data_IF_559523733337
#
_entry.id   IF_559523733337
#
_cell.length_a   1.000
_cell.length_b   1.000
_cell.length_c   1.000
_cell.angle_alpha   90.00
_cell.angle_beta   90.00
_cell.angle_gamma   90.00
#
_symmetry.space_group_name_H-M   'P 1'
#
loop_
_entity.id
_entity.type
_entity.pdbx_description
1 polymer ?
#
# COMPACT_ATOMS: atom_id res chain seq x y z
N UNK A 1 41.56 7.15 21.58
CA UNK A 1 40.75 6.10 21.00
C UNK A 1 39.14 6.07 21.57
N UNK A 2 38.83 7.73 20.60
CA UNK A 2 37.08 7.60 20.84
C UNK A 2 36.48 6.64 21.17
N UNK A 3 35.76 6.07 21.41
CA UNK A 3 34.48 4.52 21.77
C UNK A 3 33.94 5.16 20.35
N UNK A 4 33.97 4.12 19.41
CA UNK A 4 33.27 4.11 18.67
C UNK A 4 31.17 3.91 19.08
N UNK A 5 30.73 4.61 19.03
CA UNK A 5 29.54 4.92 19.58
C UNK A 5 28.70 3.42 18.65
N UNK A 6 28.60 2.66 18.78
CA UNK A 6 27.74 1.90 17.95
C UNK A 6 25.85 2.24 17.85
N UNK A 7 25.29 2.82 16.57
CA UNK A 7 24.45 3.29 16.76
C UNK A 7 23.52 2.63 17.96
N UNK A 8 22.30 2.78 18.78
CA UNK A 8 21.47 2.24 19.14
C UNK A 8 20.20 1.91 18.48
N UNK A 9 20.38 0.61 17.80
CA UNK A 9 19.36 -0.44 17.28
C UNK A 9 17.83 0.10 17.89
N UNK A 10 16.62 0.50 17.86
CA UNK A 10 15.98 1.40 18.55
C UNK A 10 14.74 0.54 17.27
N UNK A 11 14.23 -0.81 18.16
CA UNK A 11 13.06 -1.00 17.13
C UNK A 11 11.79 -0.11 17.67
N UNK A 12 11.03 0.16 16.35
CA UNK A 12 9.67 0.97 16.15
C UNK A 12 8.77 0.14 16.27
N UNK A 13 8.83 -0.89 15.33
CA UNK A 13 7.80 -1.93 14.98
C UNK A 13 8.03 -3.62 15.59
N UNK A 14 7.60 -3.92 16.40
CA UNK A 14 7.49 -5.57 17.10
C UNK A 14 6.88 -6.09 16.82
N UNK A 15 6.50 -7.25 15.92
CA UNK A 15 5.25 -7.91 16.29
C UNK A 15 5.50 -9.71 16.71
N UNK A 16 4.73 -9.93 17.64
CA UNK A 16 5.03 -11.41 18.06
C UNK A 16 3.71 -12.13 18.30
N UNK A 17 3.86 -13.32 17.54
CA UNK A 17 2.94 -14.30 17.14
C UNK A 17 1.58 -13.99 16.48
N UNK A 18 1.94 -13.15 15.73
CA UNK A 18 0.15 -12.58 15.34
C UNK A 18 -0.41 -13.08 14.48
N UNK A 19 -1.76 -13.79 14.76
CA UNK A 19 -2.73 -14.43 14.13
C UNK A 19 -3.91 -13.07 13.52
N UNK A 20 -4.51 -13.41 12.75
CA UNK A 20 -5.70 -13.36 11.97
C UNK A 20 -6.43 -14.09 11.05
N UNK A 21 -8.12 -13.92 11.59
CA UNK A 21 -8.67 -14.89 11.73
C UNK A 21 -10.18 -14.33 11.35
N UNK A 22 -10.76 -14.51 10.02
CA UNK A 22 -11.56 -13.90 9.54
C UNK A 22 -13.05 -15.13 9.44
N UNK A 23 -13.98 -15.01 10.12
CA UNK A 23 -15.29 -15.66 9.88
C UNK A 23 -15.84 -15.31 8.42
N UNK A 24 -16.46 -16.09 7.70
CA UNK A 24 -16.87 -16.09 6.24
C UNK A 24 -17.52 -17.06 6.36
N UNK A 25 -19.10 -17.25 6.82
CA UNK A 25 -20.26 -17.77 7.06
C UNK A 25 -19.74 -18.83 7.88
N UNK A 26 -19.66 -20.58 7.94
CA UNK A 26 -19.27 -21.10 8.65
C UNK A 26 -17.75 -21.57 8.43
N UNK A 27 -17.15 -21.10 7.86
CA UNK A 27 -15.74 -21.05 7.16
C UNK A 27 -15.11 -20.22 8.44
N UNK A 28 -13.75 -20.62 8.63
CA UNK A 28 -12.31 -19.42 9.42
C UNK A 28 -11.79 -19.86 8.35
N UNK A 29 -10.90 -18.75 8.07
CA UNK A 29 -10.51 -18.33 6.76
C UNK A 29 -9.13 -17.54 7.74
N UNK A 30 -7.79 -18.29 7.60
CA UNK A 30 -6.93 -17.57 8.52
C UNK A 30 -5.71 -16.67 7.81
N UNK A 31 -5.84 -15.91 7.79
CA UNK A 31 -5.06 -14.28 6.81
C UNK A 31 -3.82 -14.18 7.34
N UNK A 32 -3.30 -14.47 8.55
CA UNK A 32 -2.48 -14.62 9.14
C UNK A 32 -1.97 -15.86 10.28
N UNK A 33 -0.77 -16.08 10.18
CA UNK A 33 -0.96 -17.74 11.24
C UNK A 33 0.27 -17.69 11.39
N UNK A 34 0.81 -16.68 13.01
CA UNK A 34 1.78 -16.46 13.91
C UNK A 34 2.84 -16.02 13.24
N UNK A 35 2.58 -14.49 13.03
CA UNK A 35 3.84 -13.79 12.48
C UNK A 35 4.74 -13.44 13.13
N UNK A 36 6.09 -13.40 12.89
CA UNK A 36 6.77 -12.36 13.90
C UNK A 36 8.22 -12.29 13.31
N UNK A 37 8.37 -10.15 13.85
CA UNK A 37 9.15 -9.83 13.06
C UNK A 37 9.55 -8.87 13.78
N UNK A 38 10.74 -7.73 13.45
CA UNK A 38 11.27 -6.31 14.36
C UNK A 38 11.64 -5.71 13.05
N UNK A 39 10.97 -4.25 13.10
CA UNK A 39 11.51 -3.26 12.31
C UNK A 39 12.30 -1.91 13.02
N UNK A 40 13.47 -1.69 12.75
CA UNK A 40 13.94 -0.67 13.37
C UNK A 40 13.54 0.98 12.58
N UNK A 41 13.66 1.82 13.72
CA UNK A 41 13.65 3.05 13.33
C UNK A 41 14.49 3.67 12.12
N UNK A 42 13.93 4.08 10.77
CA UNK A 42 14.24 4.72 9.64
C UNK A 42 14.82 3.21 8.70
N UNK A 43 14.49 2.17 9.12
CA UNK A 43 14.17 1.32 8.39
C UNK A 43 13.38 1.45 7.30
N UNK A 44 13.50 0.59 5.77
CA UNK A 44 12.65 0.99 4.68
C UNK A 44 12.71 -0.67 4.58
N UNK A 45 11.51 -1.24 5.10
CA UNK A 45 11.36 -2.52 4.77
C UNK A 45 9.90 -2.37 3.89
N UNK A 46 10.08 -3.70 2.91
CA UNK A 46 8.70 -4.29 2.01
C UNK A 46 8.94 -5.74 2.09
N UNK A 47 7.21 -5.58 2.40
CA UNK A 47 6.13 -7.02 2.71
C UNK A 47 5.78 -7.32 0.93
N UNK A 48 6.54 -8.67 0.74
CA UNK A 48 6.52 -9.20 -0.62
C UNK A 48 5.35 -10.64 -0.45
N UNK A 49 4.12 -11.10 -1.74
CA UNK A 49 4.17 -12.35 -1.56
C UNK A 49 2.99 -12.12 -2.61
N UNK A 50 2.50 -13.23 -3.13
CA UNK A 50 0.91 -13.43 -3.96
C UNK A 50 0.18 -12.49 -3.28
N UNK A 51 -0.87 -12.76 -4.41
CA UNK A 51 -2.53 -12.13 -3.90
C UNK A 51 -3.19 -12.82 -2.98
N UNK A 52 -3.60 -12.35 -1.62
CA UNK A 52 -4.25 -13.41 -1.07
C UNK A 52 -3.52 -13.73 -0.07
N UNK A 53 -1.49 -14.11 0.17
CA UNK A 53 -1.08 -14.47 1.47
C UNK A 53 -1.03 -13.48 2.56
N UNK A 54 -1.98 -12.54 2.32
CA UNK A 54 -1.92 -11.94 3.79
C UNK A 54 -1.33 -10.42 4.37
N UNK A 55 -0.98 -9.59 2.91
CA UNK A 55 0.13 -8.49 3.03
C UNK A 55 -0.83 -7.51 3.41
N UNK A 56 -2.17 -7.01 2.86
CA UNK A 56 -2.73 -5.78 3.36
C UNK A 56 -3.17 -6.13 4.89
N UNK A 57 -3.58 -7.72 5.14
CA UNK A 57 -4.19 -7.78 6.60
C UNK A 57 -3.32 -6.89 6.97
N UNK A 58 -1.97 -7.44 7.25
CA UNK A 58 -0.71 -7.63 7.70
C UNK A 58 -0.51 -5.91 8.16
N UNK A 59 -0.77 -4.90 6.98
CA UNK A 59 -0.43 -3.41 6.80
C UNK A 59 -1.76 -3.22 7.72
N UNK A 60 -2.84 -3.41 7.19
CA UNK A 60 -3.97 -2.75 8.39
C UNK A 60 -3.90 -3.08 9.75
N UNK A 61 -3.39 -4.26 10.36
CA UNK A 61 -2.96 -4.32 11.58
C UNK A 61 -2.03 -3.42 12.05
N UNK A 62 -0.79 -3.23 11.25
CA UNK A 62 0.23 -2.57 11.88
C UNK A 62 -0.21 -1.30 11.77
N UNK A 63 -1.18 -0.83 11.21
CA UNK A 63 -1.73 0.66 10.53
C UNK A 63 -2.47 0.89 12.23
N UNK A 64 -2.97 -0.05 11.97
CA UNK A 64 -4.23 -0.21 13.80
C UNK A 64 -5.61 -0.18 13.15
N UNK A 65 -5.75 -0.29 11.94
CA UNK A 65 -7.13 -0.09 10.88
C UNK A 65 -7.95 -1.55 11.46
N UNK A 66 -7.11 -2.62 12.06
CA UNK A 66 -7.48 -3.85 12.43
C UNK A 66 -6.80 -4.49 13.18
N UNK A 67 -7.79 -5.04 14.34
CA UNK A 67 -7.40 -5.86 15.39
C UNK A 67 -6.93 -7.39 15.60
N UNK A 68 -6.18 -7.55 15.62
CA UNK A 68 -5.36 -9.12 15.65
C UNK A 68 -6.52 -10.00 16.32
N UNK A 69 -6.04 -11.06 16.06
CA UNK A 69 -7.07 -12.20 16.84
C UNK A 69 -6.35 -12.84 18.15
N UNK A 70 -5.04 -12.99 17.55
CA UNK A 70 -4.44 -12.97 18.97
C UNK A 70 -2.43 -12.70 18.72
N UNK A 71 -2.01 -12.64 19.97
CA UNK A 71 -0.41 -11.62 19.18
C UNK A 71 -0.18 -10.44 19.97
N UNK A 72 1.23 -9.90 19.41
CA UNK A 72 1.04 -8.57 20.34
C UNK A 72 1.50 -7.70 18.90
N UNK A 73 1.27 -6.44 18.56
CA UNK A 73 1.95 -5.80 17.52
C UNK A 73 2.43 -4.17 19.14
N UNK A 74 3.46 -3.69 19.02
CA UNK A 74 4.08 -2.87 19.25
C UNK A 74 4.61 -1.93 18.31
N UNK A 75 4.17 -0.59 18.52
CA UNK A 75 4.95 0.73 17.52
C UNK A 75 5.05 1.68 18.48
N UNK A 76 6.08 2.36 18.39
CA UNK A 76 6.60 3.73 18.82
C UNK A 76 7.06 3.06 20.56
N UNK A 77 6.85 1.32 20.91
CA UNK A 77 7.21 1.37 22.29
C UNK A 77 5.30 1.31 22.78
N UNK A 78 4.38 0.88 21.75
CA UNK A 78 2.75 1.26 22.25
C UNK A 78 2.29 -0.33 22.10
N UNK A 79 1.26 -0.58 22.88
CA UNK A 79 0.77 -2.14 22.37
C UNK A 79 -0.78 -1.48 21.77
N UNK A 80 -0.48 -1.72 20.25
CA UNK A 80 -1.74 -1.68 19.73
C UNK A 80 -2.65 -2.42 19.77
N UNK A 81 -2.34 -3.71 20.31
CA UNK A 81 -3.85 -4.80 20.37
C UNK A 81 -4.68 -3.88 21.68
N UNK A 82 -3.80 -3.20 22.66
CA UNK A 82 -4.74 -2.98 23.75
C UNK A 82 -5.57 -1.69 23.75
N UNK A 83 -5.16 -1.00 22.43
CA UNK A 83 -6.29 0.73 22.19
C UNK A 83 -7.47 -0.08 22.21
N UNK A 84 -8.34 1.17 22.26
CA UNK A 84 -9.55 1.70 22.14
C UNK A 84 -9.53 1.87 20.70
N UNK A 85 -10.79 2.07 19.64
CA UNK A 85 -10.54 2.63 18.60
C UNK A 85 -10.34 3.75 18.57
N UNK A 86 -10.63 4.91 19.78
CA UNK A 86 -10.85 5.98 19.79
C UNK A 86 -9.12 6.15 20.05
N UNK A 87 -8.35 5.82 20.46
CA UNK A 87 -6.92 5.61 21.15
C UNK A 87 -5.95 5.55 19.59
N UNK A 88 -6.48 4.13 19.24
CA UNK A 88 -6.07 4.06 17.49
C UNK A 88 -6.17 5.36 16.79
N UNK A 89 -7.61 5.68 16.59
CA UNK A 89 -7.16 7.18 15.56
C UNK A 89 -6.77 8.15 16.10
N UNK A 90 -6.77 8.26 17.28
CA UNK A 90 -5.62 9.67 18.09
C UNK A 90 -3.88 8.90 17.28
N UNK A 91 -3.78 8.07 18.01
CA UNK A 91 -2.17 7.19 17.46
C UNK A 91 -2.06 7.40 15.77
N UNK A 92 -2.96 6.74 15.22
CA UNK A 92 -2.70 7.30 13.65
C UNK A 92 -2.36 8.49 12.93
N UNK A 93 -3.13 9.44 13.64
CA UNK A 93 -2.94 11.11 13.20
C UNK A 93 -1.91 11.82 13.63
N UNK A 94 -0.86 10.71 14.91
CA UNK A 94 0.09 11.46 15.11
C UNK A 94 1.60 10.89 14.72
N UNK A 95 1.49 9.86 14.80
CA UNK A 95 2.54 8.69 14.38
C UNK A 95 2.39 8.22 12.83
N UNK A 96 1.42 8.02 12.11
CA UNK A 96 1.62 7.24 11.00
C UNK A 96 1.08 8.18 9.70
N UNK A 97 1.49 8.10 8.95
CA UNK A 97 1.11 8.41 6.93
C UNK A 97 1.05 6.90 6.37
N UNK A 98 -0.15 7.32 5.69
CA UNK A 98 -0.51 6.45 4.73
C UNK A 98 -0.41 6.67 3.35
N UNK A 99 -0.01 6.01 2.55
CA UNK A 99 0.37 6.31 1.05
C UNK A 99 -0.91 4.61 0.30
N UNK A 100 -1.25 5.47 -0.75
CA UNK A 100 -2.47 4.25 -1.00
C UNK A 100 -2.30 3.73 -2.65
N UNK A 101 -2.42 2.85 -3.03
CA UNK A 101 -2.53 2.33 -3.95
C UNK A 101 -2.92 3.23 -5.28
N UNK A 102 -3.98 3.83 -5.20
CA UNK A 102 -5.45 4.83 -5.83
C UNK A 102 -5.49 5.92 -5.16
N UNK A 103 -4.37 6.33 -4.94
CA UNK A 103 -3.96 7.90 -4.32
C UNK A 103 -5.07 8.07 -3.06
N UNK A 104 -6.33 7.84 -3.52
CA UNK A 104 -7.42 8.01 -2.54
C UNK A 104 -6.88 10.20 -2.32
N UNK A 105 -7.29 10.71 -3.52
CA UNK A 105 -7.31 12.20 -3.47
C UNK A 105 -8.85 12.85 -3.28
N UNK A 106 -9.24 13.41 -2.80
CA UNK A 106 -10.79 14.35 -2.96
C UNK A 106 -10.33 15.03 -4.45
N UNK A 107 -11.24 14.45 -5.64
CA UNK A 107 -11.20 15.09 -6.47
C UNK A 107 -12.15 16.52 -6.67
N UNK A 108 -12.64 17.00 -5.90
CA UNK A 108 -12.87 18.28 -5.60
C UNK A 108 -11.91 19.36 -5.30
N UNK A 109 -10.73 18.83 -4.22
CA UNK A 109 -9.59 19.54 -3.55
C UNK A 109 -8.36 19.64 -4.34
N UNK A 110 -7.85 20.90 -4.51
CA UNK A 110 -6.67 20.84 -5.40
C UNK A 110 -5.49 20.28 -4.33
N UNK A 111 -4.15 20.29 -5.12
CA UNK A 111 -3.31 19.47 -4.46
C UNK A 111 -2.86 19.86 -3.07
N UNK A 112 -2.84 21.40 -2.41
CA UNK A 112 -2.56 21.73 -1.57
C UNK A 112 -3.73 21.59 -0.20
N UNK A 113 -5.05 21.43 -0.48
CA UNK A 113 -5.82 21.26 0.24
C UNK A 113 -5.90 19.65 0.11
N UNK A 114 -5.50 18.79 -0.53
CA UNK A 114 -5.03 17.82 -0.13
C UNK A 114 -4.01 17.18 0.54
N UNK A 115 -2.69 17.87 0.68
CA UNK A 115 -1.92 17.62 1.14
C UNK A 115 -2.19 18.52 2.81
N UNK A 116 -2.72 19.42 2.40
CA UNK A 116 -3.05 19.95 3.91
C UNK A 116 -4.12 18.95 4.85
N UNK A 117 -4.92 18.30 4.53
CA UNK A 117 -6.16 17.61 5.08
C UNK A 117 -5.80 16.66 6.51
N UNK A 118 -4.68 16.22 6.39
CA UNK A 118 -4.27 15.42 7.66
C UNK A 118 -3.87 16.43 8.92
N UNK A 119 -3.57 17.79 8.66
CA UNK A 119 -3.25 18.81 9.55
C UNK A 119 -4.89 19.79 9.68
N UNK A 120 -5.87 19.41 9.03
CA UNK A 120 -7.04 20.19 8.63
C UNK A 120 -7.80 18.97 9.96
N UNK A 121 -7.62 17.62 10.06
CA UNK A 121 -8.04 17.03 11.52
C UNK A 121 -7.30 17.24 12.53
N UNK A 122 -5.80 17.70 12.32
CA UNK A 122 -5.16 17.93 14.07
C UNK A 122 -5.80 19.25 14.23
N UNK A 123 -6.36 20.01 13.40
CA UNK A 123 -6.81 21.26 14.13
C UNK A 123 -5.97 22.48 14.06
N UNK A 124 -4.84 22.09 13.11
CA UNK A 124 -3.81 23.34 12.76
C UNK A 124 -4.38 24.60 11.81
N UNK A 125 -3.99 25.55 12.06
CA UNK A 125 -4.27 27.06 11.61
C UNK A 125 -3.93 26.79 10.34
N UNK A 126 -4.92 27.56 9.30
CA UNK A 126 -5.24 27.31 8.10
C UNK A 126 -3.96 28.25 6.95
N UNK A 127 -3.21 29.27 7.82
CA UNK A 127 -2.02 29.77 7.23
C UNK A 127 -0.87 28.58 7.42
N UNK A 128 -0.70 28.04 8.72
CA UNK A 128 0.15 27.02 9.07
C UNK A 128 0.26 25.76 8.17
N UNK A 129 -0.91 25.17 7.85
CA UNK A 129 -1.51 23.84 7.22
C UNK A 129 -1.33 23.96 5.30
N UNK A 130 -1.41 25.17 5.09
CA UNK A 130 -1.30 25.72 4.05
C UNK A 130 0.02 25.89 3.82
N UNK A 131 1.44 26.46 4.33
CA UNK A 131 2.20 26.24 4.05
C UNK A 131 3.57 25.19 4.33
N UNK A 132 2.80 24.40 5.09
CA UNK A 132 3.18 23.05 5.23
C UNK A 132 3.34 22.51 3.84
N UNK A 133 1.94 22.43 3.45
CA UNK A 133 1.45 21.30 2.06
C UNK A 133 2.41 21.80 1.65
N UNK A 134 2.40 23.25 1.30
CA UNK A 134 3.69 23.88 -0.32
C UNK A 134 4.74 23.06 0.04
N UNK A 135 5.66 23.59 1.13
CA UNK A 135 6.90 23.07 1.44
C UNK A 135 6.40 21.14 1.24
N UNK A 136 5.96 20.35 1.39
CA UNK A 136 5.71 18.87 0.83
C UNK A 136 5.67 18.85 -0.55
N UNK A 137 4.91 19.65 -1.08
CA UNK A 137 4.64 20.25 -2.69
C UNK A 137 6.05 20.05 -3.43
N UNK A 138 6.76 21.37 -2.43
CA UNK A 138 8.00 21.60 -3.43
C UNK A 138 9.28 20.18 -2.98
N UNK A 139 9.18 19.68 -1.89
CA UNK A 139 10.08 18.33 -1.86
C UNK A 139 9.55 17.23 -2.88
N UNK A 140 8.41 17.44 -3.05
CA UNK A 140 8.04 16.04 -4.04
C UNK A 140 7.50 16.36 -5.17
N UNK A 141 8.41 18.05 -5.70
CA UNK A 141 8.87 18.62 -7.25
C UNK A 141 7.43 18.99 -7.62
N UNK A 142 6.43 19.36 -7.37
CA UNK A 142 5.09 19.57 -7.51
C UNK A 142 4.68 20.64 -7.56
N UNK A 143 5.70 22.25 -6.93
CA UNK A 143 5.59 23.03 -6.98
C UNK A 143 4.71 24.05 -8.03
N UNK A 144 4.79 23.77 -9.10
CA UNK A 144 4.07 24.34 -10.26
C UNK A 144 2.47 23.99 -10.48
N UNK A 145 2.52 22.32 -9.53
CA UNK A 145 0.92 21.97 -9.87
C UNK A 145 0.02 21.89 -8.18
N UNK A 146 0.29 22.87 -7.81
CA UNK A 146 0.26 22.88 -6.36
C UNK A 146 -1.91 23.52 -6.34
N UNK A 147 -2.09 24.26 -7.19
CA UNK A 147 -3.21 24.23 -7.41
C UNK A 147 -4.15 23.50 -8.17
N UNK A 148 -3.71 22.84 -9.02
CA UNK A 148 -4.17 21.59 -10.08
C UNK A 148 -4.86 20.61 -8.95
N UNK A 149 -6.43 20.01 -9.75
CA UNK A 149 -6.92 18.92 -9.26
C UNK A 149 -6.54 17.80 -9.52
N UNK A 150 -7.04 16.65 -8.97
CA UNK A 150 -6.32 15.51 -9.30
C UNK A 150 -6.70 14.87 -11.10
N UNK A 151 -8.05 15.35 -11.48
CA UNK A 151 -8.04 15.18 -12.81
C UNK A 151 -7.35 16.02 -13.43
N UNK A 152 -6.62 16.86 -13.22
CA UNK A 152 -5.87 18.05 -14.14
C UNK A 152 -3.88 17.64 -14.14
N UNK A 153 -4.31 16.14 -13.49
CA UNK A 153 -2.85 15.61 -13.10
C UNK A 153 -2.12 14.42 -13.66
N UNK A 154 -1.44 13.78 -14.13
CA UNK A 154 -0.86 12.13 -14.59
C UNK A 154 -0.62 11.57 -13.08
N UNK A 155 -1.28 10.38 -13.16
CA UNK A 155 -0.50 9.57 -12.55
C UNK A 155 0.32 9.42 -11.32
N UNK A 156 1.48 9.87 -11.32
CA UNK A 156 2.60 9.69 -11.10
C UNK A 156 2.65 11.07 -10.05
N UNK A 157 2.03 12.31 -10.80
CA UNK A 157 1.77 13.46 -9.98
C UNK A 157 0.96 13.61 -8.75
N UNK A 158 -0.40 12.41 -9.22
CA UNK A 158 -1.35 12.16 -8.16
C UNK A 158 -0.55 11.57 -6.79
N UNK A 159 0.36 10.57 -7.60
CA UNK A 159 0.89 9.79 -6.35
C UNK A 159 1.94 10.70 -5.37
N UNK A 160 2.59 11.41 -6.45
CA UNK A 160 3.61 12.40 -5.33
C UNK A 160 3.11 13.11 -4.09
N UNK A 161 1.48 13.79 -4.66
CA UNK A 161 0.46 14.57 -3.86
C UNK A 161 0.22 13.71 -2.56
N UNK A 162 -0.07 12.09 -3.11
CA UNK A 162 -0.40 11.20 -2.01
C UNK A 162 1.12 10.86 -1.31
N UNK A 163 2.24 10.99 -1.68
CA UNK A 163 3.16 10.96 -0.56
C UNK A 163 3.35 12.41 0.01
N UNK A 164 3.15 13.25 -0.60
CA UNK A 164 3.14 14.51 0.19
C UNK A 164 1.84 14.58 1.32
N UNK A 165 1.35 14.49 1.08
CA UNK A 165 -0.05 13.96 2.46
C UNK A 165 0.55 13.31 3.24
N UNK A 166 0.86 11.93 2.96
CA UNK A 166 1.51 10.79 4.06
C UNK A 166 2.77 11.78 4.79
N UNK A 167 3.26 12.96 4.62
CA UNK A 167 4.83 13.12 4.76
C UNK A 167 4.23 14.81 5.85
N UNK A 168 3.04 15.01 5.59
CA UNK A 168 2.83 16.68 6.08
C UNK A 168 3.05 16.71 7.40
N UNK A 169 2.95 15.40 8.08
CA UNK A 169 2.19 15.49 9.61
C UNK A 169 3.67 14.88 10.56
N UNK A 170 4.36 14.65 9.43
CA UNK A 170 5.60 14.72 9.99
C UNK A 170 5.79 13.04 10.77
N UNK A 171 5.15 12.17 10.37
CA UNK A 171 5.22 10.38 10.59
C UNK A 171 6.12 10.20 11.44
N UNK A 172 6.25 9.13 12.17
CA UNK A 172 7.50 8.33 12.71
C UNK A 172 7.35 6.90 11.82
N UNK A 173 6.39 6.78 11.28
CA UNK A 173 6.17 5.57 10.48
C UNK A 173 5.40 5.59 8.88
N UNK A 174 5.63 5.59 7.84
CA UNK A 174 4.62 5.27 6.80
C UNK A 174 4.61 4.01 6.01
N UNK A 175 3.20 4.24 6.12
CA UNK A 175 2.88 2.77 5.47
C UNK A 175 2.49 3.05 4.00
N UNK A 176 2.83 2.20 3.12
CA UNK A 176 2.67 2.30 1.54
C UNK A 176 2.12 0.59 1.13
N UNK A 177 0.23 0.87 0.72
CA UNK A 177 -0.18 -0.36 -0.07
C UNK A 177 -0.26 -0.29 -1.29
N UNK A 178 0.54 -1.26 -1.74
CA UNK A 178 1.40 -0.67 -3.13
C UNK A 178 1.82 0.14 -3.64
N UNK A 179 2.55 1.19 -3.71
CA UNK A 179 2.11 2.85 -3.85
C UNK A 179 2.33 3.07 -5.37
N UNK A 180 2.76 2.06 -6.00
CA UNK A 180 3.11 2.21 -7.48
C UNK A 180 2.17 1.50 -8.75
N UNK A 181 1.26 0.68 -8.02
CA UNK A 181 0.62 -0.29 -8.65
C UNK A 181 -0.29 0.12 -9.67
N UNK A 182 -0.42 1.26 -9.87
CA UNK A 182 -1.29 2.45 -10.73
C UNK A 182 -0.46 3.14 -11.97
N UNK A 183 1.15 3.07 -11.87
CA UNK A 183 1.94 3.51 -12.46
C UNK A 183 2.61 2.64 -13.26
N UNK A 184 3.36 3.78 -14.55
CA UNK A 184 4.05 2.58 -15.94
C UNK A 184 5.49 2.82 -14.85
N UNK A 185 6.22 1.80 -15.33
CA UNK A 185 7.75 1.12 -14.91
C UNK A 185 8.72 2.30 -13.99
N UNK A 186 8.72 2.96 -15.66
CA UNK A 186 9.70 4.30 -15.28
C UNK A 186 9.06 5.33 -14.15
N UNK A 187 7.61 5.45 -14.26
CA UNK A 187 6.84 6.28 -12.80
C UNK A 187 7.24 6.03 -11.45
N UNK A 188 7.11 4.38 -11.54
CA UNK A 188 7.13 3.72 -9.96
C UNK A 188 8.93 3.57 -9.81
N UNK A 189 9.30 3.67 -10.69
CA UNK A 189 11.17 3.73 -10.19
C UNK A 189 11.46 5.79 -9.83
N UNK A 190 11.00 6.31 -10.46
CA UNK A 190 10.99 7.58 -10.12
C UNK A 190 10.24 7.83 -8.28
N UNK A 191 8.83 7.25 -8.40
CA UNK A 191 8.33 7.41 -7.36
C UNK A 191 9.11 6.85 -5.79
N UNK A 192 9.63 5.64 -6.46
CA UNK A 192 10.22 4.79 -5.56
C UNK A 192 11.71 5.42 -5.20
N UNK A 193 12.66 5.85 -6.12
CA UNK A 193 13.32 6.88 -5.58
C UNK A 193 12.81 7.69 -4.88
N UNK A 194 12.46 8.93 -4.83
CA UNK A 194 11.59 9.91 -4.54
C UNK A 194 11.29 9.40 -2.50
N UNK A 195 10.25 8.43 -2.57
CA UNK A 195 10.06 8.09 -1.14
C UNK A 195 11.21 7.49 -0.34
N UNK A 196 12.19 6.71 -1.22
CA UNK A 196 13.81 6.06 -0.49
C UNK A 196 14.28 7.18 0.27
N UNK A 197 14.47 8.56 -0.79
CA UNK A 197 15.43 9.74 -0.06
C UNK A 197 14.41 10.30 0.70
N UNK A 198 13.57 10.93 0.91
CA UNK A 198 12.52 11.89 1.73
C UNK A 198 12.71 11.05 3.48
N UNK A 199 12.25 9.15 3.07
CA UNK A 199 12.22 8.63 4.26
C UNK A 199 13.79 8.64 5.30
N UNK A 200 14.68 8.53 4.48
CA UNK A 200 16.51 8.69 4.72
C UNK A 200 16.51 10.40 5.36
N UNK A 201 16.30 11.21 4.53
CA UNK A 201 16.78 12.50 4.65
C UNK A 201 15.98 12.74 6.12
N UNK A 202 14.78 12.58 6.54
CA UNK A 202 13.82 12.72 7.30
C UNK A 202 13.39 11.07 8.49
N UNK A 203 14.71 10.65 8.69
CA UNK A 203 14.89 9.34 9.43
C UNK A 203 13.29 8.86 10.09
N UNK A 204 12.38 9.13 8.58
CA UNK A 204 11.31 7.93 9.16
C UNK A 204 11.33 6.70 8.39
N UNK A 205 10.27 5.60 9.27
CA UNK A 205 10.67 4.15 8.96
C UNK A 205 9.51 4.19 7.96
N UNK A 206 9.87 3.26 6.79
CA UNK A 206 8.84 3.04 5.70
C UNK A 206 8.80 1.82 5.71
N UNK A 207 7.20 1.40 5.74
CA UNK A 207 6.80 -0.28 5.56
C UNK A 207 5.83 -0.52 4.25
N UNK A 208 6.35 -1.19 3.28
CA UNK A 208 5.51 -1.38 1.74
C UNK A 208 5.20 -2.22 1.49
N UNK A 209 4.15 -2.53 1.34
CA UNK A 209 3.72 -3.75 0.74
C UNK A 209 3.35 -3.93 -0.76
N UNK A 210 4.15 -4.97 -1.73
CA UNK A 210 4.14 -5.09 -3.15
C UNK A 210 3.90 -6.67 -3.40
N UNK A 211 3.50 -6.61 -4.68
CA UNK A 211 3.97 -8.05 -5.33
C UNK A 211 5.00 -7.91 -6.56
N UNK A 212 5.44 -6.70 -6.68
CA UNK A 212 7.07 -6.87 -7.32
C UNK A 212 8.02 -6.77 -6.67
N UNK A 213 8.73 -7.73 -7.00
CA UNK A 213 10.49 -8.23 -6.86
C UNK A 213 11.39 -7.31 -6.90
N UNK A 214 10.81 -6.32 -7.85
CA UNK A 214 12.33 -5.52 -8.64
C UNK A 214 11.73 -3.91 -7.47
N UNK A 215 10.73 -4.03 -7.32
CA UNK A 215 10.17 -2.58 -6.35
C UNK A 215 10.43 -3.04 -4.85
N UNK A 216 10.44 -4.08 -4.54
CA UNK A 216 11.03 -4.80 -3.02
C UNK A 216 12.27 -4.42 -2.68
N UNK A 217 13.08 -5.03 -3.71
CA UNK A 217 14.42 -4.40 -3.89
C UNK A 217 14.96 -3.19 -3.32
N UNK A 218 14.45 -2.37 -3.54
CA UNK A 218 14.73 -1.11 -2.99
C UNK A 218 14.84 -0.55 -1.20
N UNK A 219 14.09 -1.71 -1.04
CA UNK A 219 13.90 -2.08 0.59
C UNK A 219 15.66 -2.37 1.49
N UNK A 220 15.52 -2.18 2.52
CA UNK A 220 16.66 -2.68 3.27
C UNK A 220 16.19 -4.03 4.08
N UNK A 221 14.88 -4.44 4.47
CA UNK A 221 14.61 -5.37 4.65
C UNK A 221 13.21 -5.72 3.57
N UNK A 222 13.64 -7.26 3.36
CA UNK A 222 12.53 -8.08 2.66
C UNK A 222 11.38 -8.70 3.38
N UNK A 223 10.49 -8.48 3.94
CA UNK A 223 9.30 -10.13 4.40
C UNK A 223 8.66 -10.61 3.22
N UNK A 224 9.39 -11.82 2.94
CA UNK A 224 8.12 -12.70 2.13
C UNK A 224 7.05 -13.21 2.68
N UNK A 225 5.97 -12.92 2.40
CA UNK A 225 5.06 -14.21 2.85
C UNK A 225 3.93 -14.40 2.02
N UNK A 226 3.97 -16.19 2.42
CA UNK A 226 2.96 -16.73 2.13
C UNK A 226 2.18 -17.47 3.01
N UNK A 227 0.80 -17.47 2.47
CA UNK A 227 -0.29 -18.40 3.37
C UNK A 227 -0.50 -17.80 4.81
N UNK A 228 -0.22 -16.76 4.79
CA UNK A 228 -0.35 -16.04 5.90
C UNK A 228 0.80 -16.14 7.18
N UNK A 229 2.24 -16.66 6.59
CA UNK A 229 3.24 -16.82 7.33
C UNK A 229 4.56 -16.15 6.62
N UNK A 230 5.39 -15.75 7.31
CA UNK A 230 6.52 -15.32 7.00
C UNK A 230 7.54 -16.15 6.77
N UNK A 231 7.83 -16.30 5.49
CA UNK A 231 8.88 -17.62 4.80
C UNK A 231 10.21 -17.30 4.65
N UNK A 232 10.09 -16.67 4.63
CA UNK A 232 11.69 -15.89 4.28
C UNK A 232 11.88 -14.03 5.20
N UNK A 233 13.04 -13.98 5.49
CA UNK A 233 13.67 -12.23 5.62
C UNK A 233 14.89 -12.18 5.11
N UNK A 234 15.13 -11.80 4.52
CA UNK A 234 16.41 -10.94 3.42
C UNK A 234 16.64 -9.41 4.55
N UNK A 235 17.61 -9.44 5.05
CA UNK A 235 18.36 -8.36 5.84
C UNK A 235 19.70 -7.48 4.88
N UNK A 236 19.39 -6.67 4.20
CA UNK A 236 20.10 -6.01 3.47
C UNK A 236 20.99 -4.51 4.56
N UNK A 237 20.61 -4.65 5.40
CA UNK A 237 21.61 -3.19 6.18
C UNK A 237 22.43 -2.99 6.20
N UNK A 238 23.11 -2.20 6.23
CA UNK A 238 24.74 -2.47 6.62
C UNK A 238 25.99 -2.78 5.14
N UNK A 239 24.81 -3.38 4.17
CA UNK A 239 25.31 -2.86 2.61
C UNK A 239 25.70 -1.89 2.27
N UNK A 240 26.51 -1.26 1.88
CA UNK A 240 26.99 -0.47 0.82
C UNK A 240 26.12 -0.16 -0.19
N UNK A 241 24.71 0.03 -0.54
CA UNK A 241 23.80 0.13 -1.90
C UNK A 241 24.54 1.16 -1.79
N UNK A 242 24.87 1.66 -3.73
CA UNK A 242 25.30 2.41 -4.48
C UNK A 242 24.07 3.38 -4.78
N UNK A 243 23.77 4.37 -3.54
CA UNK A 243 21.98 5.09 -4.40
C UNK A 243 21.90 5.53 -5.66
N UNK A 244 23.25 5.43 -6.31
CA UNK A 244 23.20 5.54 -8.00
C UNK A 244 23.01 4.97 -9.04
N UNK A 245 23.30 3.35 -8.77
CA UNK A 245 23.19 2.44 -9.53
C UNK A 245 21.68 1.55 -9.28
N UNK A 246 20.40 1.70 -9.79
CA UNK A 246 19.77 0.69 -10.09
C UNK A 246 19.80 0.14 -11.60
N UNK A 247 19.89 -0.77 -11.17
CA UNK A 247 19.79 -1.91 -12.61
C UNK A 247 18.84 -1.05 -13.74
N UNK A 248 18.96 -0.66 -14.78
CA UNK A 248 17.84 -0.72 -15.63
C UNK A 248 17.22 -1.81 -16.49
N UNK A 249 16.03 -1.87 -15.55
CA UNK A 249 15.30 -2.98 -16.31
C UNK A 249 15.53 -2.86 -17.82
N UNK A 250 16.44 -4.18 -18.56
CA UNK A 250 16.50 -4.11 -19.75
C UNK A 250 15.20 -4.91 -19.95
N UNK A 251 14.48 -4.66 -21.31
CA UNK A 251 13.56 -4.72 -22.00
C UNK A 251 13.16 -6.12 -22.39
N UNK A 252 12.65 -6.94 -21.93
CA UNK A 252 12.65 -8.28 -22.87
C UNK A 252 13.32 -9.52 -22.35
N UNK A 253 13.72 -10.15 -21.10
CA UNK A 253 13.62 -11.24 -20.69
C UNK A 253 13.06 -11.76 -19.53
N UNK A 254 12.03 -13.07 -19.59
CA UNK A 254 11.26 -13.20 -18.82
C UNK A 254 12.19 -14.27 -17.93
N UNK A 255 12.40 -13.90 -16.93
CA UNK A 255 13.07 -14.49 -15.13
C UNK A 255 12.39 -16.13 -15.48
N UNK A 256 13.61 -16.53 -15.55
CA UNK A 256 13.46 -17.93 -15.64
C UNK A 256 13.66 -17.73 -14.08
N UNK A 257 12.44 -18.47 -13.19
CA UNK A 257 12.86 -18.85 -11.67
C UNK A 257 13.66 -20.38 -11.61
N UNK A 258 15.07 -19.83 -11.10
CA UNK A 258 15.68 -20.44 -10.91
C UNK A 258 15.79 -21.51 -9.32
N UNK A 259 14.64 -22.57 -9.37
CA UNK A 259 14.69 -23.20 -8.28
C UNK A 259 16.26 -24.07 -8.00
N UNK A 260 16.87 -23.54 -7.00
CA UNK A 260 17.90 -23.75 -6.08
C UNK A 260 17.58 -25.14 -4.97
N UNK A 261 17.67 -25.99 -5.86
CA UNK A 261 17.37 -27.55 -4.68
C UNK A 261 18.42 -27.80 -4.23
N UNK A 262 19.05 -26.98 -3.09
CA UNK A 262 19.88 -28.38 -1.91
C UNK A 262 20.01 -29.60 -2.40
N UNK A 263 20.95 -30.31 -2.78
CA UNK A 263 21.48 -31.63 -2.10
C UNK A 263 20.91 -32.96 -2.52
N UNK A 264 21.22 -33.19 -3.68
CA UNK A 264 21.94 -35.07 -2.98
C UNK A 264 22.81 -35.11 -4.39
N UNK A 265 24.18 -35.95 -3.62
CA UNK A 265 24.94 -36.59 -4.55
C UNK A 265 24.34 -38.16 -4.75
N UNK A 266 24.78 -38.75 -5.63
CA UNK A 266 25.22 -39.75 -6.26
C UNK A 266 24.49 -41.02 -7.43
N UNK A 267 25.64 -41.20 -8.03
CA UNK A 267 25.64 -42.46 -9.00
C UNK A 267 25.12 -42.60 -10.06
N UNK A 268 25.80 -42.25 -11.19
CA UNK A 268 26.26 -43.33 -12.05
C UNK A 268 25.36 -43.48 -13.27
N UNK A 269 25.02 -43.69 -14.13
CA UNK A 269 25.72 -44.53 -15.78
C UNK A 269 24.41 -44.03 -17.11
N UNK A 270 25.66 -44.37 -17.98
CA UNK A 270 24.96 -44.64 -19.30
C UNK A 270 24.21 -44.91 -19.91
N UNK A 271 23.58 -44.94 -20.74
CA UNK A 271 23.11 -45.53 -22.37
C UNK A 271 22.37 -44.55 -23.43
N UNK A 272 22.97 -44.47 -24.28
CA UNK A 272 22.31 -44.34 -25.97
C UNK A 272 21.21 -44.60 -26.49
N UNK A 273 20.72 -43.84 -27.47
CA UNK A 273 20.00 -43.86 -28.53
C UNK A 273 18.91 -44.06 -28.57
N UNK A 274 18.02 -43.20 -29.58
CA UNK A 274 17.86 -43.17 -30.90
C UNK A 274 16.84 -42.41 -31.43
N UNK A 275 17.29 -41.50 -32.78
CA UNK A 275 16.40 -40.99 -33.50
C UNK A 275 15.42 -41.51 -33.88
N UNK A 276 14.25 -41.03 -34.09
CA UNK A 276 13.18 -41.69 -35.47
C UNK A 276 12.82 -40.20 -35.62
N UNK A 277 12.38 -40.04 -36.80
CA UNK A 277 11.56 -38.94 -37.50
C UNK A 277 10.00 -38.69 -38.00
N UNK A 278 9.68 -38.15 -38.11
CA UNK A 278 8.82 -37.83 -38.81
C UNK A 278 7.12 -38.01 -38.88
N UNK A 279 6.59 -36.71 -39.51
CA UNK A 279 4.89 -36.96 -39.66
C UNK A 279 4.21 -35.01 -39.74
N UNK A 280 4.42 -35.22 -41.31
CA UNK A 280 3.49 -33.81 -41.72
C UNK A 280 2.48 -33.96 -41.89
N UNK A 281 1.27 -33.74 -41.29
CA UNK A 281 0.17 -33.28 -41.95
C UNK A 281 -0.60 -32.28 -42.10
N UNK A 282 -1.23 -31.40 -43.07
CA UNK A 282 -1.84 -29.97 -42.94
C UNK A 282 -3.13 -30.13 -43.04
N UNK A 283 -3.10 -29.01 -42.54
CA UNK A 283 -5.20 -28.32 -43.12
C UNK A 283 -6.11 -28.98 -42.92
N UNK A 284 -7.28 -28.07 -42.14
CA UNK A 284 -8.07 -27.22 -42.98
C UNK A 284 -8.79 -26.82 -42.05
N UNK A 285 -9.17 -25.04 -42.23
CA UNK A 285 -10.42 -24.33 -42.05
C UNK A 285 -11.48 -24.88 -42.49
N UNK A 286 -12.61 -24.26 -41.97
CA UNK A 286 -13.79 -24.00 -42.72
C UNK A 286 -14.00 -21.99 -42.45
N UNK A 287 -15.06 -21.63 -43.35
CA UNK A 287 -15.49 -20.70 -43.48
C UNK A 287 -16.51 -20.34 -42.63
N UNK A 288 -17.35 -19.04 -42.21
CA UNK A 288 -18.13 -18.43 -42.49
C UNK A 288 -19.42 -19.19 -42.36
N UNK A 289 -20.33 -18.93 -41.06
CA UNK A 289 -21.84 -18.14 -41.90
C UNK A 289 -22.35 -17.18 -40.60
N UNK A 290 -22.99 -16.08 -41.21
CA UNK A 290 -23.22 -14.67 -40.93
C UNK A 290 -24.48 -15.48 -40.18
N UNK A 291 -25.15 -14.88 -38.83
CA UNK A 291 -26.73 -14.97 -38.99
C UNK A 291 -26.76 -13.71 -38.01
N UNK A 292 -27.48 -12.79 -38.62
CA UNK A 292 -27.92 -11.62 -38.21
C UNK A 292 -29.67 -12.11 -37.23
N UNK A 293 -29.29 -11.89 -36.10
CA UNK A 293 -30.43 -11.77 -34.97
C UNK A 293 -30.61 -9.75 -34.69
N UNK A 294 -31.99 -9.59 -35.16
CA UNK A 294 -32.40 -8.26 -34.95
C UNK A 294 -33.02 -8.53 -33.19
N UNK A 295 -33.14 -7.84 -32.33
CA UNK A 295 -33.68 -7.94 -30.91
C UNK A 295 -33.69 -6.73 -30.79
N UNK A 296 -35.29 -6.16 -30.64
CA UNK A 296 -36.05 -5.13 -30.27
C UNK A 296 -36.14 -4.77 -29.14
N UNK A 297 -35.52 -2.82 -28.49
CA UNK A 297 -35.93 -3.06 -27.52
C UNK A 297 -37.24 -2.87 -26.83
N UNK A 298 -37.89 -2.87 -25.25
CA UNK A 298 -38.97 -2.50 -24.75
C UNK A 298 -38.58 -1.11 -24.37
N UNK A 299 -39.99 -0.33 -24.40
CA UNK A 299 -40.36 0.58 -24.61
C UNK A 299 -40.28 1.44 -22.69
N UNK A 300 -39.77 2.44 -22.54
CA UNK A 300 -39.84 3.12 -20.79
C UNK A 300 -40.95 3.90 -20.97
N UNK A 301 -41.98 3.29 -20.24
CA UNK A 301 -42.90 4.15 -19.83
C UNK A 301 -42.87 5.28 -18.37
N UNK A 302 -42.95 6.38 -18.57
CA UNK A 302 -42.85 7.38 -17.75
C UNK A 302 -43.81 7.63 -16.58
N UNK A 303 -43.49 6.80 -15.30
CA UNK A 303 -44.13 7.31 -14.39
C UNK A 303 -43.39 8.70 -13.51
N UNK A 304 -44.13 9.68 -13.81
CA UNK A 304 -44.38 10.67 -12.38
C UNK A 304 -44.25 10.24 -11.36
N UNK A 305 -43.40 10.60 -10.20
CA UNK A 305 -43.44 10.83 -9.17
C UNK A 305 -43.65 11.63 -8.65
N UNK A 306 -44.72 12.77 -7.59
CA UNK A 306 -44.83 13.46 -7.05
C UNK A 306 -44.23 13.54 -5.96
N UNK A 307 -43.46 14.61 -5.75
CA UNK A 307 -42.70 14.74 -4.60
C UNK A 307 -43.43 15.79 -3.44
N UNK A 308 -44.51 14.82 -2.55
CA UNK A 308 -45.11 16.00 -1.60
C UNK A 308 -44.09 16.41 -0.49
N UNK A 309 -44.02 18.11 0.08
CA UNK A 309 -43.48 18.50 0.97
C UNK A 309 -44.13 18.60 2.03
N UNK A 310 -43.40 18.05 3.37
CA UNK A 310 -44.28 18.28 4.58
C UNK A 310 -44.77 19.49 5.02
N UNK A 311 -45.53 19.26 5.89
CA UNK A 311 -46.66 20.81 6.60
C UNK A 311 -45.93 21.44 7.12
N UNK A 312 -46.06 22.75 7.67
CA UNK A 312 -45.60 23.94 8.18
C UNK A 312 -46.34 23.90 9.58
N UNK A 313 -46.58 22.69 9.87
CA UNK A 313 -47.20 23.01 11.70
C UNK A 313 -46.18 21.93 12.90
N UNK A 314 -45.41 21.42 12.39
CA UNK A 314 -44.33 20.53 13.44
C UNK A 314 -43.23 21.58 13.39
N UNK A 315 -42.65 22.36 13.32
CA UNK A 315 -42.19 23.55 13.46
C UNK A 315 -42.33 24.17 14.52
N UNK A 316 -43.47 24.52 15.12
CA UNK A 316 -43.98 25.12 16.11
C UNK A 316 -44.48 24.66 17.50
N UNK A 317 -44.22 22.94 17.33
CA UNK A 317 -44.25 22.50 18.98
C UNK A 317 -43.03 22.57 19.65
N UNK A 318 -41.93 22.55 18.48
CA UNK A 318 -40.80 22.19 19.17
C UNK A 318 -40.09 23.09 19.90
N UNK A 319 -40.46 24.20 19.35
CA UNK A 319 -39.94 25.67 20.24
C UNK A 319 -40.95 26.00 20.99
N UNK A 320 -41.65 25.30 21.64
CA UNK A 320 -42.15 25.95 23.13
C UNK A 320 -41.86 24.80 24.25
N UNK A 321 -41.55 23.78 24.02
CA UNK A 321 -40.24 23.01 25.06
C UNK A 321 -39.15 23.55 25.11
N UNK A 322 -38.22 24.15 25.36
CA UNK A 322 -36.87 25.01 25.45
C UNK A 322 -37.01 26.18 26.36
N UNK A 323 -38.20 26.70 26.31
CA UNK A 323 -38.23 28.04 27.48
C UNK A 323 -38.83 28.08 28.97
N UNK A 324 -39.25 26.58 29.08
CA UNK A 324 -39.39 25.94 30.63
C UNK A 324 -38.65 24.89 31.14
N UNK A 325 -37.29 24.90 31.74
CA UNK A 325 -36.49 23.94 32.11
C UNK A 325 -35.10 24.56 32.33
#
# INVERSE_FOLDING_TARGET
>A
MEPVIQPVIQPVIQVKNLYKIYRVGDEKVRALNGVSFTINKGDFCSIVGTSGSGKSTLLNMLAGLEKPTKGEIIIAGEHMENKTENQLVAFRREHIGFIFQSFNLLGTMNAVENVALPLTFQGVDKKVRTAKAEEMLELVGLTKHKLHKPNQMSGGQQQRVGVARALVVDPEIIFADEPTGNLDSNTSVEVMNLMKRVVREKNQTLVMVTHDNYLASFADIILRIRDGKIIEIEDHRGEARDTQTIPEKKDGEPVKAEIRTAGEESGSTASQAQEKKSGKTEAQTPEKESGKAETQAPDRESGKAEAQTPDKEEKKERAKENEEG
#
